data_IF_745873758199
#
_entry.id   IF_745873758199
#
_cell.length_a   1.000
_cell.length_b   1.000
_cell.length_c   1.000
_cell.angle_alpha   90.00
_cell.angle_beta   90.00
_cell.angle_gamma   90.00
#
_symmetry.space_group_name_H-M   'P 1'
#
loop_
_entity.id
_entity.type
_entity.pdbx_description
1 polymer ?
#
# COMPACT_ATOMS: atom_id res chain seq x y z
N UNK A 1 -21.68 -0.91 -9.17
CA UNK A 1 -21.45 -2.06 -10.83
C UNK A 1 -20.44 -2.87 -10.45
N UNK A 2 -21.08 -3.95 -9.75
CA UNK A 2 -19.68 -4.92 -9.39
C UNK A 2 -19.87 -5.74 -10.97
N UNK A 3 -18.21 -5.99 -11.26
CA UNK A 3 -18.20 -7.02 -12.49
C UNK A 3 -18.49 -8.42 -12.04
N UNK A 4 -19.23 -8.81 -12.94
CA UNK A 4 -19.15 -10.19 -12.86
C UNK A 4 -18.09 -10.87 -13.09
N UNK A 5 -17.35 -11.45 -11.65
CA UNK A 5 -15.88 -12.32 -11.59
C UNK A 5 -16.10 -13.87 -12.80
N UNK A 6 -16.29 -14.04 -13.68
CA UNK A 6 -16.50 -15.77 -14.31
C UNK A 6 -16.08 -16.36 -14.10
N UNK A 7 -17.33 -17.49 -13.86
CA UNK A 7 -16.47 -18.74 -13.04
C UNK A 7 -15.16 -19.32 -13.73
N UNK A 8 -15.31 -18.81 -15.13
CA UNK A 8 -14.08 -19.83 -16.29
C UNK A 8 -13.09 -18.90 -15.75
N UNK A 9 -12.58 -17.67 -15.13
CA UNK A 9 -11.39 -17.11 -15.12
C UNK A 9 -11.18 -17.10 -13.92
N UNK A 10 -11.60 -17.79 -12.93
CA UNK A 10 -11.16 -18.98 -11.60
C UNK A 10 -11.09 -19.80 -11.90
N UNK A 11 -11.16 -20.58 -12.32
CA UNK A 11 -10.99 -22.37 -12.70
C UNK A 11 -9.66 -22.14 -13.08
N UNK A 12 -9.64 -20.99 -14.58
CA UNK A 12 -8.06 -20.82 -15.22
C UNK A 12 -7.26 -20.55 -14.32
N UNK A 13 -7.79 -19.45 -13.58
CA UNK A 13 -6.45 -18.65 -12.51
C UNK A 13 -6.21 -19.77 -11.63
N UNK A 14 -6.77 -20.49 -11.08
CA UNK A 14 -6.76 -21.89 -10.10
C UNK A 14 -5.61 -23.17 -10.98
N UNK A 15 -6.17 -23.24 -11.88
CA UNK A 15 -4.99 -24.09 -12.93
C UNK A 15 -3.66 -23.81 -13.24
N UNK A 16 -3.73 -22.28 -13.38
CA UNK A 16 -2.31 -21.45 -13.43
C UNK A 16 -1.30 -21.19 -12.00
N UNK A 17 -2.37 -21.36 -10.99
CA UNK A 17 -1.66 -21.32 -9.92
C UNK A 17 -0.84 -22.69 -9.29
N UNK A 18 -1.77 -23.65 -9.99
CA UNK A 18 -1.57 -24.94 -9.26
C UNK A 18 0.04 -25.13 -10.06
N UNK A 19 -0.23 -24.77 -11.47
CA UNK A 19 1.33 -24.78 -12.58
C UNK A 19 2.61 -24.24 -11.64
N UNK A 20 1.95 -23.17 -11.07
CA UNK A 20 3.26 -22.70 -10.57
C UNK A 20 3.78 -23.07 -9.08
N UNK A 21 2.88 -23.64 -7.83
CA UNK A 21 3.37 -24.37 -7.06
C UNK A 21 4.30 -25.77 -7.03
N UNK A 22 3.78 -26.51 -8.75
CA UNK A 22 4.41 -27.58 -8.82
C UNK A 22 5.95 -27.39 -9.52
N UNK A 23 5.97 -26.19 -10.14
CA UNK A 23 6.95 -25.86 -10.80
C UNK A 23 8.68 -25.74 -9.89
N UNK A 24 9.57 -26.63 -10.21
CA UNK A 24 10.67 -26.73 -9.75
C UNK A 24 12.06 -26.11 -10.33
N UNK A 25 13.09 -25.55 -10.05
CA UNK A 25 14.42 -25.49 -10.70
C UNK A 25 15.15 -26.31 -10.93
N UNK A 26 15.89 -26.83 -11.51
CA UNK A 26 16.82 -27.59 -12.53
C UNK A 26 17.73 -28.04 -10.88
N UNK A 27 17.26 -27.97 -9.59
CA UNK A 27 18.00 -28.67 -8.86
C UNK A 27 16.94 -29.20 -7.82
N UNK A 28 15.71 -28.96 -8.24
CA UNK A 28 14.56 -29.79 -7.70
C UNK A 28 14.04 -29.64 -6.69
N UNK A 29 13.94 -28.17 -6.34
CA UNK A 29 13.45 -27.08 -5.30
C UNK A 29 12.74 -26.97 -5.85
N UNK A 30 11.18 -26.17 -5.39
CA UNK A 30 10.15 -25.16 -6.21
C UNK A 30 10.58 -23.99 -5.90
N UNK A 31 9.83 -23.67 -7.34
CA UNK A 31 10.65 -22.39 -8.20
C UNK A 31 10.01 -20.98 -7.73
N UNK A 32 9.01 -21.26 -6.83
CA UNK A 32 7.93 -20.17 -6.17
C UNK A 32 7.95 -20.47 -4.67
N UNK A 33 8.05 -19.06 -4.19
CA UNK A 33 7.62 -19.24 -2.68
C UNK A 33 6.36 -18.68 -2.39
N UNK A 34 5.19 -19.31 -2.14
CA UNK A 34 3.91 -18.80 -2.24
C UNK A 34 3.90 -18.51 -0.97
N UNK A 35 4.60 -19.28 0.32
CA UNK A 35 4.25 -19.15 1.42
C UNK A 35 4.91 -17.89 2.53
N UNK A 36 6.25 -17.20 1.19
CA UNK A 36 6.67 -16.52 2.17
C UNK A 36 5.99 -14.99 2.29
N UNK A 37 5.72 -14.53 3.16
CA UNK A 37 5.28 -13.29 3.51
C UNK A 37 6.37 -12.48 2.66
N UNK A 38 6.17 -11.01 2.01
CA UNK A 38 7.12 -10.54 1.84
C UNK A 38 6.85 -9.42 2.56
N UNK A 39 8.22 -8.89 3.66
CA UNK A 39 8.03 -7.06 3.94
C UNK A 39 8.35 -6.52 3.14
N UNK A 40 7.74 -5.64 2.16
CA UNK A 40 7.76 -4.09 1.40
C UNK A 40 7.85 -3.81 2.14
N UNK A 41 9.31 -3.04 2.25
CA UNK A 41 9.77 -1.59 2.79
C UNK A 41 10.02 -0.58 1.59
N UNK A 42 9.24 0.30 1.75
CA UNK A 42 8.97 1.65 0.99
C UNK A 42 10.61 2.92 1.86
N UNK A 43 11.29 2.94 1.13
CA UNK A 43 12.26 4.07 1.15
C UNK A 43 11.37 5.39 0.91
N UNK A 44 11.48 6.17 1.83
CA UNK A 44 11.16 7.52 1.67
C UNK A 44 12.09 8.95 2.27
N UNK A 45 12.06 9.30 1.08
CA UNK A 45 13.61 10.83 1.56
C UNK A 45 12.51 11.66 1.54
N UNK A 46 13.05 12.83 2.66
CA UNK A 46 12.43 13.93 2.81
C UNK A 46 12.75 14.98 2.10
N UNK A 47 11.70 15.79 1.60
CA UNK A 47 11.86 16.95 0.19
C UNK A 47 10.67 17.90 0.85
N UNK A 48 11.54 18.78 0.86
CA UNK A 48 10.22 20.24 1.09
C UNK A 48 9.86 21.06 -0.22
N UNK A 49 10.69 21.00 -1.07
CA UNK A 49 9.87 20.99 -2.27
C UNK A 49 8.52 20.02 -3.14
N UNK A 50 8.18 19.17 -2.16
CA UNK A 50 7.04 18.40 -2.67
C UNK A 50 5.69 18.72 -1.52
N UNK A 51 4.54 18.71 -2.82
CA UNK A 51 3.41 19.52 -1.85
C UNK A 51 2.93 17.94 -0.21
N UNK A 52 2.40 18.91 0.69
CA UNK A 52 1.66 17.96 1.34
C UNK A 52 1.07 16.84 0.86
N UNK A 53 1.04 16.18 1.37
CA UNK A 53 0.48 14.80 1.27
C UNK A 53 0.11 13.66 -0.07
N UNK A 54 1.81 14.41 -0.84
CA UNK A 54 2.10 13.72 -2.02
C UNK A 54 3.08 12.91 -1.80
N UNK A 55 3.48 11.48 -2.48
CA UNK A 55 4.62 10.54 -2.72
C UNK A 55 4.86 11.02 -4.18
N UNK A 56 6.04 11.19 -4.74
CA UNK A 56 6.61 11.29 -5.99
C UNK A 56 8.06 10.61 -5.98
N UNK A 57 8.10 9.42 -6.86
CA UNK A 57 9.51 8.72 -7.28
C UNK A 57 10.65 9.43 -7.28
N UNK A 58 11.41 9.06 -6.11
CA UNK A 58 12.88 9.85 -6.77
C UNK A 58 13.62 9.34 -8.02
N UNK A 59 14.13 10.17 -8.76
CA UNK A 59 14.29 9.92 -10.14
C UNK A 59 16.10 9.75 -10.20
N UNK A 60 16.51 9.84 -8.48
CA UNK A 60 18.13 9.07 -8.31
C UNK A 60 17.93 7.72 -7.89
N UNK A 61 16.88 7.16 -7.35
CA UNK A 61 16.68 6.33 -6.69
C UNK A 61 15.53 5.34 -6.90
N UNK A 62 15.84 4.54 -8.24
CA UNK A 62 14.87 3.29 -8.37
C UNK A 62 13.98 2.85 -6.86
N UNK A 63 12.55 2.62 -7.13
CA UNK A 63 12.34 1.84 -6.20
C UNK A 63 12.06 2.93 -4.24
N UNK A 64 12.28 4.38 -4.83
CA UNK A 64 12.31 5.01 -3.33
C UNK A 64 11.58 6.05 -3.91
N UNK A 65 11.06 6.58 -2.77
CA UNK A 65 10.21 8.07 -3.16
C UNK A 65 10.41 9.14 -2.25
N UNK A 66 10.28 10.62 -2.80
CA UNK A 66 10.48 11.89 -1.94
C UNK A 66 8.88 12.01 -1.51
N UNK A 67 8.89 12.84 -0.28
CA UNK A 67 7.55 13.26 0.02
C UNK A 67 8.13 14.55 1.11
N UNK A 68 7.05 15.03 1.75
CA UNK A 68 7.37 16.20 2.26
C UNK A 68 7.40 16.00 3.73
N UNK A 69 8.82 16.18 4.23
CA UNK A 69 8.72 15.79 6.02
C UNK A 69 7.57 15.65 6.93
N UNK A 70 6.14 16.92 6.42
CA UNK A 70 5.18 16.22 7.62
C UNK A 70 4.39 14.99 6.93
N UNK A 71 4.33 15.16 5.55
CA UNK A 71 3.97 13.80 4.95
C UNK A 71 4.59 12.31 5.69
N UNK A 72 5.96 12.68 5.54
CA UNK A 72 6.69 11.06 6.41
C UNK A 72 6.05 10.93 7.77
N UNK A 73 5.85 12.04 8.48
CA UNK A 73 5.19 11.98 10.02
C UNK A 73 4.22 11.66 10.19
N UNK A 74 3.00 12.01 9.29
CA UNK A 74 1.88 12.00 9.29
C UNK A 74 1.91 10.51 8.82
N UNK A 75 2.31 10.05 8.50
CA UNK A 75 2.33 8.39 7.62
C UNK A 75 2.68 7.42 8.89
N UNK A 76 1.46 6.28 8.94
CA UNK A 76 1.46 5.28 10.03
C UNK A 76 2.69 4.11 9.41
N UNK A 77 3.34 3.67 10.58
CA UNK A 77 4.73 3.19 10.00
C UNK A 77 4.67 1.59 9.40
N UNK A 78 3.33 1.43 9.49
CA UNK A 78 2.69 -0.38 9.53
C UNK A 78 1.79 -0.11 8.02
N UNK A 79 1.64 0.68 7.12
CA UNK A 79 -0.25 0.85 6.59
C UNK A 79 -0.34 -0.46 5.61
N UNK A 80 0.75 -1.82 5.10
CA UNK A 80 0.15 -2.43 4.94
C UNK A 80 -0.34 -3.91 5.78
N UNK A 81 0.32 -4.02 7.60
CA UNK A 81 0.54 -4.64 8.71
C UNK A 81 -0.86 -5.64 8.09
N UNK A 82 -2.40 -4.95 7.72
CA UNK A 82 -3.44 -5.65 8.01
C UNK A 82 -3.47 -6.66 7.30
N UNK A 83 -2.77 -6.94 6.30
CA UNK A 83 -2.84 -8.32 5.47
C UNK A 83 -3.70 -8.23 4.25
N UNK A 84 -4.13 -9.08 3.06
CA UNK A 84 -5.01 -8.49 2.32
C UNK A 84 -6.24 -8.98 2.71
N UNK A 85 -6.99 -9.17 3.63
CA UNK A 85 -8.23 -9.60 4.22
C UNK A 85 -8.42 -8.23 4.91
N UNK A 86 -8.21 -7.24 5.35
CA UNK A 86 -8.72 -6.13 6.08
C UNK A 86 -9.26 -4.37 4.93
N UNK A 87 -8.47 -4.57 3.78
CA UNK A 87 -8.64 -3.38 3.00
C UNK A 87 -9.86 -3.09 2.49
N UNK A 88 -10.49 -4.83 2.46
CA UNK A 88 -11.75 -4.88 1.34
C UNK A 88 -13.06 -3.59 1.27
N UNK A 89 -13.10 -3.25 2.54
CA UNK A 89 -14.67 -2.50 2.90
C UNK A 89 -14.24 -1.28 3.69
N UNK A 90 -13.29 -0.60 4.35
CA UNK A 90 -13.58 0.18 5.60
C UNK A 90 -12.68 1.55 5.17
N UNK A 91 -13.43 2.26 4.34
CA UNK A 91 -12.24 3.35 3.92
C UNK A 91 -12.91 4.74 4.97
N UNK A 92 -12.13 5.27 6.34
CA UNK A 92 -12.46 6.09 6.69
C UNK A 92 -12.11 7.43 7.01
N UNK A 93 -12.96 8.17 5.50
CA UNK A 93 -13.08 9.42 5.14
C UNK A 93 -13.40 10.85 6.23
N UNK A 94 -12.23 11.04 6.24
CA UNK A 94 -12.38 12.40 7.35
C UNK A 94 -12.66 13.79 6.79
N UNK A 95 -13.11 15.06 7.05
CA UNK A 95 -12.92 16.42 6.75
C UNK A 95 -12.01 16.58 7.98
N UNK A 96 -10.45 17.51 7.20
CA UNK A 96 -9.59 17.85 8.67
C UNK A 96 -10.14 19.24 8.59
N UNK A 97 -10.56 19.45 10.54
CA UNK A 97 -11.40 20.98 10.77
C UNK A 97 -10.19 21.87 10.32
N UNK A 98 -8.71 21.40 11.18
CA UNK A 98 -8.18 22.77 10.25
C UNK A 98 -7.68 23.55 8.75
N UNK A 99 -8.03 22.33 7.95
CA UNK A 99 -7.58 22.75 6.28
C UNK A 99 -8.94 22.20 5.51
N UNK A 100 -9.91 21.54 6.20
CA UNK A 100 -10.72 21.31 5.57
C UNK A 100 -10.34 20.11 3.87
N UNK A 101 -9.68 19.74 4.30
CA UNK A 101 -9.32 18.69 3.47
C UNK A 101 -9.92 17.63 3.74
N UNK A 102 -10.78 16.40 2.59
CA UNK A 102 -10.95 14.93 2.63
C UNK A 102 -9.53 13.92 2.95
N UNK A 103 -9.67 13.23 4.09
CA UNK A 103 -8.47 12.27 4.48
C UNK A 103 -8.86 10.94 5.01
N UNK A 104 -8.35 9.74 4.24
CA UNK A 104 -8.84 8.83 5.19
C UNK A 104 -7.85 9.01 6.11
N UNK A 105 -8.66 8.55 7.22
CA UNK A 105 -7.64 8.32 8.56
C UNK A 105 -7.26 7.03 8.93
N UNK A 106 -7.38 6.03 8.20
CA UNK A 106 -6.49 4.73 8.33
C UNK A 106 -5.07 4.77 8.03
N UNK A 107 -4.37 5.81 7.10
CA UNK A 107 -3.31 5.71 6.36
C UNK A 107 -2.26 6.43 7.52
N UNK A 108 -3.19 7.73 8.60
CA UNK A 108 -2.51 8.89 9.25
C UNK A 108 -2.34 8.39 10.38
N UNK A 109 -1.42 9.10 11.08
CA UNK A 109 -1.33 9.65 12.52
C UNK A 109 -2.21 11.36 12.86
N UNK A 110 -2.15 11.84 11.40
CA UNK A 110 -2.61 13.04 11.94
C UNK A 110 -3.13 14.04 10.10
N UNK A 111 -3.61 15.33 10.19
CA UNK A 111 -3.64 15.51 9.13
C UNK A 111 -2.19 16.07 8.42
N UNK A 112 -1.86 15.02 6.94
CA UNK A 112 -1.00 15.32 6.39
C UNK A 112 -0.47 16.68 5.77
N UNK A 113 -1.62 17.81 5.75
CA UNK A 113 -1.46 19.00 5.08
C UNK A 113 -1.41 19.91 5.92
N UNK A 114 -1.79 20.02 7.10
CA UNK A 114 -1.48 21.35 8.36
C UNK A 114 -1.37 20.58 9.66
N UNK A 115 -0.86 19.30 10.11
CA UNK A 115 -0.78 18.46 11.62
C UNK A 115 -1.35 18.89 12.52
N UNK A 116 -3.38 19.28 12.08
CA UNK A 116 -3.99 18.76 13.11
C UNK A 116 -4.43 17.47 13.17
N UNK A 117 -4.44 17.60 14.32
CA UNK A 117 -4.84 16.23 15.19
C UNK A 117 -6.24 15.80 14.54
N UNK A 118 -6.47 14.41 14.38
CA UNK A 118 -7.73 14.02 13.92
C UNK A 118 -8.55 13.92 15.71
N UNK A 119 -10.21 14.45 16.06
CA UNK A 119 -10.85 14.37 16.76
C UNK A 119 -11.10 12.84 17.10
N UNK A 120 -11.25 12.26 18.01
CA UNK A 120 -11.62 10.67 18.26
C UNK A 120 -13.13 11.14 18.47
#
# INVERSE_FOLDING_TARGET
>A
MAGDFNFKDQEELERRLLQLKIATNAGGKEHFNTQQAVDIKVNLRPDKAIKPAMFVPDPLLPGCYKAHPVTIAALRKNIFAAGNELFEDLEDLVTCEGCQQQIDRQFWYFCPFCEAKFKI
#
